data_IF_402512423882
#
_entry.id   IF_402512423882
#
_cell.length_a   1.000
_cell.length_b   1.000
_cell.length_c   1.000
_cell.angle_alpha   90.00
_cell.angle_beta   90.00
_cell.angle_gamma   90.00
#
_symmetry.space_group_name_H-M   'P 1'
#
loop_
_entity.id
_entity.type
_entity.pdbx_description
1 polymer ?
#
# COMPACT_ATOMS: atom_id res chain seq x y z
N UNK A 1 -14.11 16.37 6.91
CA UNK A 1 -13.43 16.50 6.06
C UNK A 1 -11.92 16.62 6.25
N UNK A 2 -11.31 17.64 7.02
CA UNK A 2 -9.87 18.32 7.46
C UNK A 2 -9.08 16.93 8.08
N UNK A 3 -9.62 16.35 9.13
CA UNK A 3 -9.33 15.01 10.07
C UNK A 3 -8.52 13.88 9.33
N UNK A 4 -9.22 13.52 8.40
CA UNK A 4 -9.05 12.28 7.22
C UNK A 4 -7.84 12.51 6.46
N UNK A 5 -7.51 13.80 5.57
CA UNK A 5 -7.02 14.44 4.59
C UNK A 5 -5.26 14.68 6.13
N UNK A 6 -5.29 14.92 7.19
CA UNK A 6 -4.02 14.97 7.98
C UNK A 6 -3.86 13.70 8.31
N UNK A 7 -4.79 12.73 8.47
CA UNK A 7 -3.88 11.28 9.06
C UNK A 7 -4.05 10.55 8.16
N UNK A 8 -4.06 10.93 6.37
CA UNK A 8 -3.51 10.81 5.33
C UNK A 8 -2.13 10.88 5.45
N UNK A 9 -1.77 12.11 5.39
CA UNK A 9 -0.57 12.63 5.18
C UNK A 9 0.49 11.92 6.29
N UNK A 10 0.18 11.85 7.16
CA UNK A 10 0.94 11.30 8.25
C UNK A 10 1.51 9.76 8.08
N UNK A 11 0.03 8.76 7.56
CA UNK A 11 -0.08 7.59 7.65
C UNK A 11 0.95 7.45 5.94
N UNK A 12 0.84 8.43 4.99
CA UNK A 12 2.21 8.24 4.25
C UNK A 12 3.59 8.05 4.55
N UNK A 13 3.73 9.78 5.40
CA UNK A 13 4.77 9.51 5.70
C UNK A 13 5.07 8.32 6.22
N UNK A 14 4.31 8.08 7.63
CA UNK A 14 5.31 6.55 7.64
C UNK A 14 5.30 5.47 7.62
N UNK A 15 4.31 5.34 6.52
CA UNK A 15 4.69 3.97 5.48
C UNK A 15 5.93 4.58 4.23
N UNK A 16 6.21 6.01 4.19
CA UNK A 16 7.44 6.08 3.19
C UNK A 16 8.88 5.52 4.21
N UNK A 17 8.85 6.19 5.57
CA UNK A 17 9.68 5.59 6.69
C UNK A 17 9.94 4.47 6.55
N UNK A 18 8.72 3.40 6.88
CA UNK A 18 8.94 2.00 7.20
C UNK A 18 9.67 1.30 5.88
N UNK A 19 9.52 1.69 4.67
CA UNK A 19 10.33 1.28 3.55
C UNK A 19 11.62 1.77 3.35
N UNK A 20 11.89 2.79 3.77
CA UNK A 20 12.78 3.31 3.56
C UNK A 20 14.22 2.27 4.90
N UNK A 21 13.54 2.21 6.00
CA UNK A 21 14.30 1.58 6.66
C UNK A 21 14.18 -0.61 6.84
N UNK A 22 13.27 -0.62 6.45
CA UNK A 22 12.64 -2.20 5.55
C UNK A 22 12.24 -1.83 4.35
N UNK A 23 12.92 -1.71 3.26
CA UNK A 23 12.42 -1.83 1.81
C UNK A 23 11.70 -3.07 1.35
N UNK A 24 11.99 -4.66 2.02
CA UNK A 24 10.61 -5.21 1.69
C UNK A 24 9.68 -5.93 2.82
N UNK A 25 9.27 -5.02 3.49
CA UNK A 25 8.07 -5.19 4.99
C UNK A 25 7.06 -5.10 3.74
N UNK A 26 6.16 -6.21 3.55
CA UNK A 26 4.93 -6.45 3.02
C UNK A 26 3.66 -5.93 3.16
N UNK A 27 3.49 -5.85 4.66
CA UNK A 27 2.48 -4.43 5.38
C UNK A 27 2.95 -3.20 4.90
N UNK A 28 3.76 -2.92 4.40
CA UNK A 28 4.30 -1.16 4.57
C UNK A 28 4.03 -0.38 2.49
N UNK A 29 4.66 -2.01 1.89
CA UNK A 29 4.07 -2.10 1.03
C UNK A 29 2.68 -2.01 0.34
N UNK A 30 1.78 -3.03 0.94
CA UNK A 30 0.14 -3.32 0.76
C UNK A 30 -0.39 -1.97 1.51
N UNK A 31 -0.29 -1.21 1.99
CA UNK A 31 -0.61 -0.22 3.06
C UNK A 31 -0.42 1.00 2.40
N UNK A 32 0.56 1.32 2.06
CA UNK A 32 0.89 2.48 1.05
C UNK A 32 0.07 2.16 -0.56
N UNK A 33 0.04 0.88 -1.05
CA UNK A 33 -0.96 0.79 -1.89
C UNK A 33 -2.29 1.31 -1.99
N UNK A 34 -2.48 0.05 -1.06
CA UNK A 34 -4.27 0.91 -0.16
C UNK A 34 -4.30 2.12 -0.14
N UNK A 35 -3.68 2.95 0.60
CA UNK A 35 -3.65 4.40 1.19
C UNK A 35 -3.66 5.22 -0.23
N UNK A 36 -2.63 4.65 -1.37
CA UNK A 36 -3.15 5.52 -2.43
C UNK A 36 -4.21 5.49 -3.07
N UNK A 37 -4.93 4.31 -3.23
CA UNK A 37 -6.48 4.27 -3.50
C UNK A 37 -7.52 4.85 -3.06
N UNK A 38 -7.65 4.98 -1.73
CA UNK A 38 -8.52 5.64 -0.27
C UNK A 38 -8.54 7.14 -0.91
N UNK A 39 -7.09 7.94 -1.33
CA UNK A 39 -6.95 9.01 -1.45
C UNK A 39 -6.66 9.93 -2.67
N UNK A 40 -7.22 8.47 -3.72
CA UNK A 40 -7.66 9.23 -5.16
C UNK A 40 -5.87 9.79 -5.54
N UNK A 41 -4.95 8.41 -5.02
CA UNK A 41 -3.34 9.50 -5.52
C UNK A 41 -3.41 7.99 -6.59
N UNK A 42 -1.83 8.58 -7.19
CA UNK A 42 -1.38 7.58 -8.20
C UNK A 42 -1.46 6.38 -8.46
N UNK A 43 -2.56 5.50 -9.19
CA UNK A 43 -2.89 4.14 -9.21
C UNK A 43 -1.74 3.48 -10.15
N UNK A 44 -0.83 3.72 -10.46
CA UNK A 44 0.55 3.39 -11.26
C UNK A 44 1.31 2.85 -9.95
N UNK A 45 1.36 3.89 -8.69
CA UNK A 45 2.30 3.85 -7.73
C UNK A 45 1.54 3.21 -7.14
N UNK A 46 0.06 2.83 -6.82
CA UNK A 46 -0.50 2.03 -6.27
C UNK A 46 -0.62 0.36 -6.53
N UNK A 47 -0.22 -0.03 -7.86
CA UNK A 47 -0.12 -1.13 -8.41
C UNK A 47 1.34 -1.66 -8.16
N UNK A 48 2.57 -0.55 -8.29
CA UNK A 48 3.70 -0.75 -7.84
C UNK A 48 3.84 -1.47 -6.53
N UNK A 49 3.66 -0.90 -5.69
CA UNK A 49 3.20 -0.93 -4.61
C UNK A 49 3.13 -2.44 -3.98
N UNK A 50 1.56 -2.61 -4.55
CA UNK A 50 0.38 -4.10 -4.25
C UNK A 50 1.32 -4.60 -5.26
N UNK A 51 2.31 -4.94 -6.01
CA UNK A 51 3.11 -6.24 -7.00
C UNK A 51 3.93 -6.28 -6.00
N UNK A 52 4.82 -5.22 -5.31
CA UNK A 52 5.78 -5.27 -4.28
C UNK A 52 5.75 -6.35 -3.46
N UNK A 53 4.57 -5.92 -2.69
CA UNK A 53 4.04 -6.74 -1.39
C UNK A 53 3.54 -7.88 -2.01
N UNK A 54 3.19 -8.46 -3.09
CA UNK A 54 2.79 -9.84 -3.04
C UNK A 54 3.93 -10.37 -3.47
N UNK A 55 5.10 -9.92 -4.31
CA UNK A 55 6.24 -10.76 -4.67
C UNK A 55 6.79 -10.97 -3.70
N UNK A 56 6.71 -10.21 -2.15
CA UNK A 56 7.29 -10.53 -1.12
C UNK A 56 6.46 -11.49 -0.24
N UNK A 57 5.09 -11.68 -0.54
CA UNK A 57 4.12 -12.28 -0.33
C UNK A 57 4.64 -14.11 0.09
N UNK A 58 4.85 -14.74 1.52
CA UNK A 58 4.98 -16.23 1.54
C UNK A 58 4.02 -16.79 1.50
N UNK A 59 3.06 -16.11 2.28
CA UNK A 59 1.70 -16.90 2.89
C UNK A 59 0.69 -16.17 1.71
N UNK A 60 -0.32 -17.55 1.57
CA UNK A 60 -1.38 -18.14 0.70
C UNK A 60 -2.39 -16.69 0.58
N UNK A 61 -2.58 -16.52 1.98
CA UNK A 61 -3.56 -15.79 2.63
C UNK A 61 -3.09 -14.11 1.97
N UNK A 62 -2.09 -13.73 2.48
CA UNK A 62 -1.42 -12.45 2.38
C UNK A 62 -1.86 -12.19 0.81
N UNK A 63 -1.39 -13.69 0.13
CA UNK A 63 -1.14 -12.94 -1.64
C UNK A 63 -2.66 -12.79 -2.24
N UNK A 64 -3.66 -13.42 -1.41
CA UNK A 64 -4.84 -13.74 -1.86
C UNK A 64 -5.67 -12.11 -1.90
N UNK A 65 -5.35 -11.39 -0.13
CA UNK A 65 -5.76 -10.07 0.01
C UNK A 65 -5.16 -9.13 -0.90
N UNK A 66 -3.79 -9.32 -1.66
CA UNK A 66 -3.17 -8.33 -2.22
C UNK A 66 -3.54 -8.40 -3.36
N UNK A 67 -4.12 -9.69 -4.24
CA UNK A 67 -4.65 -9.39 -5.22
C UNK A 67 -5.61 -9.05 -5.64
N UNK A 68 -6.55 -9.06 -4.58
CA UNK A 68 -8.08 -8.51 -4.58
C UNK A 68 -7.84 -7.34 -4.62
N UNK A 69 -6.94 -6.85 -4.13
CA UNK A 69 -6.76 -5.41 -4.17
C UNK A 69 -6.44 -4.80 -5.48
N UNK A 70 -5.25 -5.98 -6.11
CA UNK A 70 -4.80 -5.33 -7.49
C UNK A 70 -6.37 -5.32 -8.52
N UNK A 71 -7.20 -6.45 -8.15
CA UNK A 71 -8.42 -6.43 -9.23
C UNK A 71 -9.34 -5.18 -8.79
N UNK A 72 -9.48 -4.86 -8.10
CA UNK A 72 -10.05 -3.52 -7.47
C UNK A 72 -9.49 -2.31 -8.74
N UNK A 73 -8.44 -2.55 -8.14
CA UNK A 73 -7.84 -0.93 -9.03
C UNK A 73 -8.73 -0.74 -10.24
N UNK A 74 -8.86 0.70 -10.71
CA UNK A 74 -9.57 1.31 -12.14
C UNK A 74 -8.10 0.59 -12.97
#
# INVERSE_FOLDING_TARGET
IFIKQKSFNRALEELHQAITVFPNLIDAHYNLGNLLIQTKGDPIKSRWHLEKALKLATSQEVASRIKRTLNALP
#
